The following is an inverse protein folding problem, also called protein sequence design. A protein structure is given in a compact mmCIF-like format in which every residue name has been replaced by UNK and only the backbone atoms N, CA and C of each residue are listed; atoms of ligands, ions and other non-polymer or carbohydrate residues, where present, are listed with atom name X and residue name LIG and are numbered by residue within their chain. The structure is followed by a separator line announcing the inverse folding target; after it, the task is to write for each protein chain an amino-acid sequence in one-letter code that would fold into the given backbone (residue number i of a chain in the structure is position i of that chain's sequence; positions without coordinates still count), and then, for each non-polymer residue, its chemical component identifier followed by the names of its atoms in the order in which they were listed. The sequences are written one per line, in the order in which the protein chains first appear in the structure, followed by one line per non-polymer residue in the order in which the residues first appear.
data_IF_663249681532
#
_entry.id   IF_663249681532
#
_cell.length_a   1.000
_cell.length_b   1.000
_cell.length_c   1.000
_cell.angle_alpha   90.00
_cell.angle_beta   90.00
_cell.angle_gamma   90.00
#
_symmetry.space_group_name_H-M   'P 1'
#
loop_
_entity.id
_entity.type
_entity.pdbx_description
1 polymer ?
#
# COMPACT_ATOMS: atom_id res chain seq x y z
N UNK A 1 -11.90 8.97 -11.89
CA UNK A 1 -11.23 8.89 -10.60
C UNK A 1 -9.88 8.65 -11.12
N UNK A 2 -8.45 9.05 -10.40
CA UNK A 2 -7.54 8.79 -10.65
C UNK A 2 -6.75 8.26 -9.25
N UNK A 3 -6.88 6.38 -9.32
CA UNK A 3 -6.05 5.96 -8.08
C UNK A 3 -4.68 5.48 -8.27
N UNK A 4 -4.09 5.34 -7.25
CA UNK A 4 -2.92 4.84 -6.73
C UNK A 4 -2.35 4.19 -6.25
N UNK A 5 -1.39 3.11 -6.81
CA UNK A 5 -1.22 1.55 -6.48
C UNK A 5 -0.01 1.58 -5.93
N UNK A 6 0.34 1.60 -4.47
CA UNK A 6 1.97 1.54 -4.08
C UNK A 6 2.06 0.66 -3.15
N UNK A 7 2.92 -0.34 -4.40
CA UNK A 7 2.80 -2.01 -4.13
C UNK A 7 4.02 -2.54 -4.87
N UNK A 8 4.19 -3.74 -4.30
CA UNK A 8 5.62 -4.50 -4.97
C UNK A 8 5.75 -4.74 -6.75
N UNK A 9 6.66 -5.33 -7.15
CA UNK A 9 6.75 -5.04 -8.86
C UNK A 9 5.32 -6.12 -9.32
N UNK A 10 4.68 -5.08 -10.39
CA UNK A 10 3.54 -5.51 -10.97
C UNK A 10 3.88 -6.72 -11.89
N UNK A 11 5.38 -6.80 -12.48
CA UNK A 11 5.75 -7.97 -13.00
C UNK A 11 4.99 -9.36 -12.39
N UNK A 12 5.56 -9.05 -11.07
CA UNK A 12 5.45 -10.36 -10.34
C UNK A 12 3.72 -10.88 -9.56
N UNK A 13 3.36 -9.95 -10.04
CA UNK A 13 2.38 -10.44 -9.82
C UNK A 13 1.40 -12.02 -10.41
N UNK A 14 0.49 -12.51 -9.33
CA UNK A 14 0.17 -13.71 -9.44
C UNK A 14 -1.68 -13.46 -9.85
N UNK A 15 -1.68 -13.03 -11.29
CA UNK A 15 -3.46 -12.67 -11.38
C UNK A 15 -4.02 -13.61 -10.96
N UNK A 16 -4.70 -14.82 -10.89
CA UNK A 16 -5.56 -15.73 -10.52
C UNK A 16 -5.57 -15.40 -8.98
N UNK A 17 -4.76 -14.79 -8.42
CA UNK A 17 -4.48 -14.98 -6.74
C UNK A 17 -4.37 -13.38 -5.81
N UNK A 18 -3.56 -12.59 -6.91
CA UNK A 18 -3.77 -11.28 -6.34
C UNK A 18 -4.84 -10.37 -5.84
N UNK A 19 -5.06 -9.74 -4.97
CA UNK A 19 -6.58 -9.07 -4.73
C UNK A 19 -6.03 -7.46 -5.22
N UNK A 20 -5.02 -6.93 -5.45
CA UNK A 20 -4.33 -5.76 -5.48
C UNK A 20 -5.09 -5.52 -6.99
N UNK A 21 -4.32 -6.72 -7.63
CA UNK A 21 -4.86 -6.55 -9.22
C UNK A 21 -6.46 -7.12 -9.42
N UNK A 22 -7.12 -7.73 -8.73
CA UNK A 22 -8.62 -7.79 -8.67
C UNK A 22 -8.96 -6.09 -8.58
N UNK A 23 -9.05 -5.72 -7.40
CA UNK A 23 -8.85 -4.07 -7.15
C UNK A 23 -8.26 -3.16 -8.56
N UNK A 24 -7.53 -3.41 -9.09
CA UNK A 24 -6.98 -2.17 -10.56
C UNK A 24 -7.69 -2.82 -11.83
N UNK A 25 -8.09 -3.99 -11.79
CA UNK A 25 -8.98 -4.22 -12.90
C UNK A 25 -10.50 -3.83 -12.92
N UNK A 26 -11.22 -3.35 -12.01
CA UNK A 26 -12.30 -3.94 -11.09
C UNK A 26 -12.29 -1.78 -11.26
N UNK A 27 -11.42 -0.77 -11.26
CA UNK A 27 -11.34 0.16 -11.47
C UNK A 27 -10.80 0.85 -12.35
N UNK A 28 -10.31 -0.18 -13.30
CA UNK A 28 -10.15 0.20 -15.17
C UNK A 28 -12.16 0.28 -15.52
N UNK A 29 -12.26 -1.18 -15.02
CA UNK A 29 -13.88 -1.55 -15.82
C UNK A 29 -14.94 -0.42 -15.28
N UNK A 30 -14.57 0.21 -14.31
CA UNK A 30 -15.41 1.65 -13.88
C UNK A 30 -14.86 2.84 -14.72
N UNK A 31 -13.94 2.46 -15.67
CA UNK A 31 -13.68 3.81 -16.01
C UNK A 31 -12.69 4.50 -15.64
N UNK A 32 -12.07 3.74 -14.35
CA UNK A 32 -10.95 5.16 -13.57
C UNK A 32 -9.90 4.80 -13.90
N UNK A 33 -8.81 5.89 -14.18
CA UNK A 33 -7.38 5.54 -14.39
C UNK A 33 -6.67 4.68 -13.14
N UNK A 34 -6.25 3.96 -13.52
CA UNK A 34 -5.29 3.10 -12.42
C UNK A 34 -3.87 3.07 -12.90
N UNK A 35 -3.20 3.96 -11.56
CA UNK A 35 -1.57 4.45 -11.67
C UNK A 35 -1.10 3.89 -10.55
N UNK A 36 -0.10 3.48 -11.02
CA UNK A 36 1.53 2.11 -9.70
C UNK A 36 2.54 3.15 -9.85
N UNK A 37 2.52 2.69 -8.62
CA UNK A 37 4.36 2.52 -7.13
C UNK A 37 5.18 1.66 -6.76
N UNK A 38 6.07 2.00 -6.74
CA UNK A 38 6.76 1.50 -6.10
C UNK A 38 7.14 2.36 -4.61
N UNK A 39 8.00 2.10 -3.77
CA UNK A 39 8.23 2.38 -2.75
C UNK A 39 9.40 3.42 -3.11
N UNK A 40 10.49 3.02 -3.70
CA UNK A 40 11.67 3.70 -4.61
C UNK A 40 10.88 5.33 -5.72
N UNK A 41 9.76 4.53 -5.41
CA UNK A 41 9.36 6.15 -6.29
C UNK A 41 8.39 7.46 -5.39
N UNK A 42 8.51 7.12 -4.37
CA UNK A 42 8.13 7.87 -3.35
C UNK A 42 9.07 9.14 -2.95
N UNK A 43 9.04 10.29 -3.16
CA UNK A 43 9.91 11.44 -2.47
C UNK A 43 9.12 12.53 -2.33
N UNK A 44 10.20 13.62 -1.30
CA UNK A 44 9.84 14.37 -1.19
C UNK A 44 10.60 15.44 -1.35
N UNK A 45 9.67 16.68 -2.11
CA UNK A 45 10.22 17.68 -2.94
C UNK A 45 9.98 18.95 -2.63
N UNK A 46 10.22 20.05 -1.99
CA UNK A 46 9.95 21.25 -1.29
C UNK A 46 8.85 21.15 -0.39
N UNK A 47 8.56 20.16 0.22
CA UNK A 47 7.78 19.68 1.91
C UNK A 47 6.63 19.65 1.31
N UNK A 48 6.57 18.81 0.03
CA UNK A 48 5.51 18.05 -0.20
C UNK A 48 5.98 16.36 -1.22
N UNK A 49 5.24 15.46 -0.67
CA UNK A 49 5.22 14.12 -1.51
C UNK A 49 4.92 14.23 -2.50
N UNK A 50 6.19 13.56 -3.12
CA UNK A 50 5.87 13.51 -4.57
C UNK A 50 6.24 12.00 -5.04
N UNK A 51 5.27 11.37 -6.12
CA UNK A 51 5.66 10.18 -6.92
C UNK A 51 5.75 10.55 -8.27
N UNK A 52 6.92 9.39 -8.99
CA UNK A 52 7.13 8.91 -10.17
C UNK A 52 5.95 7.86 -10.29
N UNK A 53 4.50 7.75 -10.73
CA UNK A 53 3.62 6.68 -11.25
C UNK A 53 3.72 6.75 -12.60
N UNK A 54 3.00 5.11 -12.70
CA UNK A 54 2.96 5.06 -14.64
C UNK A 54 1.51 4.53 -14.56
N UNK A 55 0.70 5.08 -15.65
CA UNK A 55 -0.27 4.60 -16.13
C UNK A 55 -0.55 3.47 -15.88
N UNK A 56 -1.37 2.41 -15.76
CA UNK A 56 -1.11 1.23 -16.20
C UNK A 56 -2.68 0.85 -17.35
N UNK A 57 -2.60 0.43 -18.11
CA UNK A 57 -3.72 -0.55 -18.77
C UNK A 57 -3.64 -2.12 -18.33
N UNK A 58 -4.52 -3.02 -17.63
CA UNK A 58 -3.89 -4.01 -17.02
C UNK A 58 -5.80 -5.16 -17.96
N UNK A 59 -5.57 -6.59 -17.81
CA UNK A 59 -5.94 -7.57 -18.59
C UNK A 59 -5.62 -9.09 -17.87
N UNK A 60 -6.76 -9.64 -17.56
CA UNK A 60 -5.94 -11.47 -17.22
C UNK A 60 -5.59 -12.21 -18.18
N UNK A 61 -4.35 -11.57 -19.07
CA UNK A 61 -3.49 -12.61 -19.93
C UNK A 61 -2.43 -12.63 -19.06
N UNK A 62 -1.85 -14.20 -18.98
CA UNK A 62 -0.70 -14.29 -18.54
C UNK A 62 0.36 -14.14 -19.69
N UNK A 63 1.70 -13.27 -18.84
CA UNK A 63 2.75 -12.89 -19.57
C UNK A 63 2.38 -11.18 -20.72
N UNK A 64 1.09 -11.34 -19.98
CA UNK A 64 1.08 -9.81 -20.65
C UNK A 64 -0.09 -9.07 -19.77
N UNK A 65 -0.12 -8.90 -18.88
CA UNK A 65 -1.47 -8.82 -17.95
C UNK A 65 -1.00 -7.27 -17.17
N UNK A 66 -0.30 -6.48 -18.19
CA UNK A 66 -0.11 -5.07 -18.22
C UNK A 66 0.58 -4.15 -18.89
N UNK A 67 0.21 -3.10 -19.29
CA UNK A 67 0.79 -2.07 -20.24
C UNK A 67 0.95 -1.28 -19.54
N UNK A 68 2.36 -0.32 -19.70
CA UNK A 68 2.61 1.09 -18.98
C UNK A 68 2.40 2.25 -20.54
N UNK A 69 1.36 3.05 -20.04
CA UNK A 69 0.66 4.21 -21.26
C UNK A 69 1.83 5.41 -20.98
N UNK A 70 2.39 5.41 -19.67
CA UNK A 70 3.65 6.49 -19.78
C UNK A 70 3.93 6.87 -17.90
N UNK A 71 4.84 7.41 -17.81
CA UNK A 71 4.79 7.71 -16.71
C UNK A 71 5.10 9.62 -16.25
N UNK A 72 4.66 9.96 -15.41
CA UNK A 72 4.59 11.04 -14.74
C UNK A 72 4.69 11.71 -12.86
N UNK A 73 5.99 12.77 -13.33
CA UNK A 73 6.35 12.86 -11.83
C UNK A 73 5.14 13.83 -11.28
N UNK A 74 4.87 13.98 -10.29
CA UNK A 74 3.79 14.92 -9.76
C UNK A 74 3.93 14.84 -7.94
N UNK A 75 3.03 15.57 -7.41
CA UNK A 75 2.28 15.51 -6.17
C UNK A 75 1.32 14.34 -5.49
N UNK A 76 1.50 13.87 -4.76
CA UNK A 76 1.01 12.63 -4.12
C UNK A 76 -1.34 12.73 -4.08
N UNK A 77 -0.73 13.98 -3.35
CA UNK A 77 -2.15 14.54 -3.08
C UNK A 77 -2.85 15.13 -4.31
N UNK A 78 -2.54 14.72 -5.57
CA UNK A 78 -3.30 14.78 -6.54
C UNK A 78 -4.16 13.67 -7.17
N UNK A 79 -3.94 12.84 -6.53
CA UNK A 79 -4.76 11.18 -6.25
C UNK A 79 -6.31 11.57 -5.88
N UNK A 80 -7.17 11.02 -6.42
CA UNK A 80 -8.63 10.83 -5.59
C UNK A 80 -8.13 9.91 -4.39
N UNK A 81 -7.27 8.75 -4.98
CA UNK A 81 -7.14 7.68 -3.79
C UNK A 81 -5.68 6.75 -4.02
N UNK A 82 -5.58 6.47 -2.72
CA UNK A 82 -4.24 5.75 -2.73
C UNK A 82 -3.91 4.43 -2.07
N UNK A 83 -3.83 3.32 -2.39
CA UNK A 83 -3.59 2.42 -1.98
C UNK A 83 -2.62 1.50 -1.89
N UNK A 84 -2.66 1.61 -0.52
CA UNK A 84 -1.13 0.79 0.07
C UNK A 84 -1.09 -0.76 0.18
N UNK A 85 -0.58 -1.24 -0.49
CA UNK A 85 -0.36 -2.40 -0.77
C UNK A 85 0.58 -2.84 -1.29
N UNK A 86 1.75 -2.24 -0.46
CA UNK A 86 3.12 -2.81 -0.05
C UNK A 86 2.93 -4.00 0.66
N UNK A 87 3.58 -5.32 0.37
CA UNK A 87 3.36 -7.00 1.29
C UNK A 87 4.17 -6.74 2.35
N UNK A 88 4.09 -7.17 3.90
CA UNK A 88 4.99 -7.15 4.83
C UNK A 88 5.99 -7.26 4.46
N UNK A 89 7.53 -7.55 4.99
CA UNK A 89 7.47 -7.00 6.89
C UNK A 89 6.92 -5.24 6.93
N UNK A 90 6.45 -5.16 8.21
CA UNK A 90 6.65 -3.69 8.63
C UNK A 90 7.88 -3.30 9.15
N UNK A 91 8.90 -3.02 8.16
CA UNK A 91 10.09 -2.14 8.54
C UNK A 91 9.99 -0.61 8.03
N UNK A 92 11.92 -0.04 8.30
CA UNK A 92 11.65 1.15 8.16
C UNK A 92 10.87 1.80 6.94
N UNK A 93 11.40 1.04 5.76
CA UNK A 93 11.10 1.73 4.27
C UNK A 93 9.30 1.99 4.79
N UNK A 94 8.61 0.41 4.93
CA UNK A 94 6.95 0.93 5.46
C UNK A 94 6.72 1.73 6.19
N UNK A 95 7.18 1.82 7.53
CA UNK A 95 7.46 3.05 8.39
C UNK A 95 7.60 4.53 7.49
N UNK A 96 8.51 4.33 6.67
CA UNK A 96 8.40 5.85 6.37
C UNK A 96 7.41 5.95 5.28
N UNK A 97 6.95 5.42 4.30
CA UNK A 97 5.90 5.23 3.79
C UNK A 97 4.82 5.98 4.49
N UNK A 98 4.35 5.14 5.52
CA UNK A 98 3.02 5.43 6.00
C UNK A 98 3.27 7.15 6.48
N UNK A 99 4.26 7.66 6.70
CA UNK A 99 4.77 9.10 6.89
C UNK A 99 4.24 9.78 5.41
N UNK A 100 4.89 9.73 4.43
CA UNK A 100 4.62 10.37 3.43
C UNK A 100 3.14 10.05 3.30
N UNK A 101 2.26 9.09 2.84
CA UNK A 101 1.07 9.12 2.28
C UNK A 101 0.52 9.71 3.77
N UNK A 102 0.59 9.85 5.05
CA UNK A 102 0.08 10.93 5.59
C UNK A 102 -0.14 12.58 5.16
N UNK A 103 1.11 13.00 4.75
CA UNK A 103 1.08 14.15 3.81
C UNK A 103 0.82 13.94 2.58
N UNK A 104 0.58 12.72 2.03
CA UNK A 104 -0.70 13.02 0.89
C UNK A 104 -2.01 13.50 1.20
N UNK A 105 -2.28 12.59 2.54
CA UNK A 105 -3.43 12.71 2.96
C UNK A 105 -4.21 13.88 3.25
N UNK A 106 -3.07 14.81 3.85
CA UNK A 106 -3.35 16.37 4.28
C UNK A 106 -3.45 17.32 2.97
N UNK A 107 -2.70 16.71 1.86
CA UNK A 107 -2.75 17.41 0.70
C UNK A 107 -4.31 16.62 -0.57
N UNK A 108 -5.27 16.29 0.32
CA UNK A 108 -6.22 15.67 -0.06
C UNK A 108 -6.35 14.81 -0.42
N UNK A 109 -5.45 13.59 -0.66
CA UNK A 109 -5.74 12.13 -1.22
C UNK A 109 -6.15 11.17 -0.42
N UNK A 110 -7.05 10.50 -0.18
CA UNK A 110 -7.80 9.19 0.63
C UNK A 110 -6.85 8.07 0.44
N UNK A 111 -6.54 7.91 1.45
CA UNK A 111 -5.45 6.95 1.52
C UNK A 111 -5.93 5.34 2.18
N UNK A 112 -5.61 4.22 1.25
CA UNK A 112 -6.10 2.97 2.17
C UNK A 112 -5.34 2.13 2.33
N UNK A 113 -5.04 1.72 3.66
CA UNK A 113 -5.45 1.93 4.71
C UNK A 113 -4.80 3.08 5.31
N UNK A 114 -5.71 4.26 6.22
CA UNK A 114 -5.06 5.26 7.09
C UNK A 114 -3.75 4.79 7.24
N UNK A 115 -2.79 5.77 7.20
CA UNK A 115 -1.25 5.61 7.60
C UNK A 115 -1.04 5.58 8.97
N UNK A 116 -1.51 6.65 9.84
CA UNK A 116 -2.02 6.37 11.33
C UNK A 116 -2.13 4.92 11.59
N UNK A 117 -3.34 4.61 11.04
CA UNK A 117 -3.62 3.04 11.45
C UNK A 117 -2.61 2.11 11.32
N UNK A 118 -2.20 2.30 10.00
CA UNK A 118 -0.69 1.48 9.39
C UNK A 118 0.21 1.46 11.07
N UNK A 119 0.48 2.12 11.23
CA UNK A 119 1.13 2.60 12.56
C UNK A 119 1.30 2.02 13.69
N UNK A 120 -0.52 2.19 14.11
CA UNK A 120 -0.75 1.69 15.58
C UNK A 120 -1.39 0.35 15.46
N UNK A 121 -1.82 -0.26 14.24
CA UNK A 121 -2.50 -1.78 14.52
C UNK A 121 -1.67 -2.72 14.04
N UNK A 122 -0.54 -3.11 14.43
CA UNK A 122 0.37 -3.72 14.52
C UNK A 122 -0.70 -5.23 14.29
N UNK A 123 -0.28 -6.18 13.50
CA UNK A 123 -0.90 -7.22 12.96
C UNK A 123 -0.98 -7.96 13.71
N UNK A 124 -0.08 -8.24 14.86
CA UNK A 124 0.06 -9.69 15.44
C UNK A 124 -0.63 -8.97 17.09
N UNK A 125 0.32 -7.64 17.52
CA UNK A 125 -0.08 -6.92 18.99
C UNK A 125 -1.20 -6.50 18.94
N UNK A 126 -2.12 -5.35 17.73
CA UNK A 126 -3.40 -5.06 17.73
C UNK A 126 -4.42 -6.19 18.64
N UNK A 127 -4.28 -7.39 18.37
CA UNK A 127 -5.36 -8.26 18.97
C UNK A 127 -5.40 -7.99 20.36
N UNK A 128 -4.37 -7.48 21.27
CA UNK A 128 -4.49 -7.64 22.67
C UNK A 128 -5.62 -6.24 23.28
N UNK A 129 -6.05 -5.71 21.80
CA UNK A 129 -7.07 -4.89 22.27
C UNK A 129 -8.37 -5.54 22.34
N UNK A 130 -8.58 -7.13 21.96
CA UNK A 130 -9.37 -8.12 22.03
C UNK A 130 -9.86 -8.79 22.89
N UNK A 131 -9.44 -8.96 24.46
CA UNK A 131 -8.61 -10.12 25.11
C UNK A 131 -9.80 -11.27 25.52
N UNK A 132 -11.03 -10.77 25.28
CA UNK A 132 -12.30 -11.83 25.04
C UNK A 132 -12.20 -12.66 24.27
N UNK A 133 -11.76 -12.51 22.84
CA UNK A 133 -11.94 -13.59 21.16
C UNK A 133 -10.13 -13.49 21.15
N UNK A 134 -9.54 -13.83 21.91
CA UNK A 134 -7.98 -14.31 21.72
C UNK A 134 -7.66 -15.36 22.93
N UNK A 135 -6.40 -16.21 22.10
CA UNK A 135 -5.93 -17.25 23.14
C UNK A 135 -5.03 -16.59 24.15
N UNK A 136 -5.11 -16.77 25.02
CA UNK A 136 -3.79 -16.68 26.08
C UNK A 136 -2.50 -16.55 25.39
N UNK A 137 -2.32 -14.84 25.92
CA UNK A 137 -1.07 -14.58 24.69
C UNK A 137 0.44 -13.89 25.28
N UNK A 138 1.02 -14.20 25.42
CA UNK A 138 2.78 -13.97 26.27
C UNK A 138 3.74 -13.39 25.04
N UNK A 139 4.05 -11.83 25.12
CA UNK A 139 4.75 -11.46 24.29
C UNK A 139 6.18 -11.14 25.22
N UNK A 140 7.24 -11.55 25.19
CA UNK A 140 8.30 -11.56 25.50
C UNK A 140 9.21 -11.14 24.73
N UNK A 141 10.52 -10.98 25.41
CA UNK A 141 12.13 -10.87 24.52
C UNK A 141 12.84 -12.08 26.12
N UNK A 142 12.43 -12.16 26.86
CA UNK A 142 13.02 -13.41 28.33
C UNK A 142 12.55 -14.54 27.68
N UNK A 143 13.75 -15.49 27.33
CA UNK A 143 13.53 -16.67 27.31
C UNK A 143 12.88 -17.92 28.37
N UNK A 144 13.04 -17.27 29.47
CA UNK A 144 12.69 -17.65 30.44
C UNK A 144 11.04 -18.04 31.04
N UNK A 145 10.48 -16.53 30.42
CA UNK A 145 8.99 -16.76 30.23
C UNK A 145 8.40 -17.73 29.15
N UNK A 146 9.21 -17.49 27.96
CA UNK A 146 8.53 -18.39 26.84
C UNK A 146 9.30 -20.06 26.75
N UNK A 147 9.74 -20.13 27.70
CA UNK A 147 9.75 -21.78 27.96
C UNK A 147 8.80 -22.66 28.90
N UNK A 148 8.23 -21.58 29.56
CA UNK A 148 7.87 -22.30 30.54
C UNK A 148 6.54 -23.18 30.20
#
# INVERSE_FOLDING_TARGET
MRFAFLMDPIQNVLIDKDTTFVFMLEAQARGHEVHYLEMADLFIERARVMGRARRLELRRQYGNHFTVHGETVGPLGAFDAIFMRKDPPFDIPYLHATQFLDLAQQEGAFVLNNPAGLRTANEKLYALNFPTIIPPTLVSQDPRRLKA
#
